data_IF_225460047657
#
_entry.id   IF_225460047657
#
_cell.length_a   1.000
_cell.length_b   1.000
_cell.length_c   1.000
_cell.angle_alpha   90.00
_cell.angle_beta   90.00
_cell.angle_gamma   90.00
#
_symmetry.space_group_name_H-M   'P 1'
#
loop_
_entity.id
_entity.type
_entity.pdbx_description
1 polymer ?
#
# COMPACT_ATOMS: atom_id res chain seq x y z
N UNK A 1 -6.49 23.79 -29.54
CA UNK A 1 -7.69 25.27 -29.35
C UNK A 1 -6.90 26.28 -29.11
N UNK A 2 -6.63 27.21 -29.43
CA UNK A 2 -5.70 28.50 -28.93
C UNK A 2 -6.76 28.98 -27.97
N UNK A 3 -6.24 29.15 -26.70
CA UNK A 3 -6.70 29.61 -25.63
C UNK A 3 -6.22 31.06 -25.65
N UNK A 4 -7.43 32.19 -25.42
CA UNK A 4 -6.72 33.77 -25.28
C UNK A 4 -7.12 33.71 -23.74
N UNK A 5 -6.03 33.54 -23.11
CA UNK A 5 -5.50 34.01 -21.52
C UNK A 5 -6.32 35.73 -21.19
N UNK A 6 -6.08 36.35 -22.14
CA UNK A 6 -6.84 37.87 -21.96
C UNK A 6 -7.91 38.16 -21.82
N UNK A 7 -8.79 37.55 -22.64
CA UNK A 7 -9.93 37.21 -23.04
C UNK A 7 -10.50 36.08 -21.43
N UNK A 8 -9.56 35.29 -21.32
CA UNK A 8 -10.20 34.67 -19.71
C UNK A 8 -9.75 35.36 -18.82
N UNK A 9 -9.07 36.18 -18.47
CA UNK A 9 -8.45 37.58 -17.70
C UNK A 9 -9.84 38.53 -17.36
N UNK A 10 -10.30 39.07 -18.50
CA UNK A 10 -11.14 40.13 -18.60
C UNK A 10 -12.46 39.38 -18.35
N UNK A 11 -13.14 38.56 -18.14
CA UNK A 11 -14.04 37.80 -17.76
C UNK A 11 -13.79 37.47 -16.49
N UNK A 12 -12.96 37.14 -16.02
CA UNK A 12 -12.42 36.94 -14.35
C UNK A 12 -12.93 38.34 -13.57
N UNK A 13 -12.70 39.39 -14.05
CA UNK A 13 -11.90 40.26 -13.55
C UNK A 13 -13.46 40.94 -13.99
N UNK A 14 -14.59 40.80 -14.58
CA UNK A 14 -15.69 41.28 -14.33
C UNK A 14 -16.81 41.09 -13.05
N UNK A 15 -17.07 42.32 -12.96
CA UNK A 15 -17.97 42.59 -11.40
C UNK A 15 -17.04 41.87 -10.32
N UNK A 16 -15.50 42.39 -10.06
CA UNK A 16 -14.79 42.23 -8.85
C UNK A 16 -14.54 43.31 -8.39
N UNK A 17 -14.34 43.49 -7.65
CA UNK A 17 -13.73 44.76 -6.67
C UNK A 17 -11.90 44.77 -7.41
N UNK A 18 -11.73 46.54 -7.36
CA UNK A 18 -10.40 46.71 -7.23
C UNK A 18 -8.75 46.07 -6.83
N UNK A 19 -9.36 45.33 -6.01
CA UNK A 19 -7.97 44.50 -5.02
C UNK A 19 -7.96 43.46 -5.43
N UNK A 20 -9.32 42.97 -6.40
CA UNK A 20 -9.27 41.16 -6.52
C UNK A 20 -8.95 41.50 -8.11
N UNK A 21 -9.28 42.47 -8.89
CA UNK A 21 -8.68 42.60 -9.88
C UNK A 21 -6.76 42.71 -10.21
N UNK A 22 -6.43 43.34 -9.40
CA UNK A 22 -5.26 43.74 -9.11
C UNK A 22 -4.64 42.23 -8.87
N UNK A 23 -5.21 41.54 -7.86
CA UNK A 23 -4.97 40.44 -7.30
C UNK A 23 -4.56 39.25 -8.86
N UNK A 24 -5.84 39.31 -9.59
CA UNK A 24 -5.86 38.44 -10.70
C UNK A 24 -4.31 38.60 -11.76
N UNK A 25 -4.63 40.46 -11.66
CA UNK A 25 -3.74 40.85 -12.73
C UNK A 25 -2.04 40.24 -12.42
N UNK A 26 -1.89 40.38 -10.76
CA UNK A 26 -0.59 39.50 -10.38
C UNK A 26 -0.27 38.08 -10.24
N UNK A 27 -1.31 37.34 -10.16
CA UNK A 27 -1.82 36.35 -10.29
C UNK A 27 -0.91 35.38 -12.20
N UNK A 28 -2.01 36.38 -13.05
CA UNK A 28 -1.41 36.31 -14.75
C UNK A 28 0.13 36.62 -15.03
N UNK A 29 0.92 37.16 -14.25
CA UNK A 29 2.17 37.68 -14.36
C UNK A 29 2.67 36.50 -14.21
N UNK A 30 2.60 36.32 -12.98
CA UNK A 30 3.33 34.80 -12.11
C UNK A 30 3.06 33.98 -13.18
N UNK A 31 1.83 33.76 -13.55
CA UNK A 31 1.42 32.47 -14.65
C UNK A 31 2.16 32.16 -15.95
N UNK A 32 2.27 33.74 -16.42
CA UNK A 32 3.09 33.86 -17.60
C UNK A 32 4.35 33.95 -17.88
N UNK A 33 5.32 34.57 -16.48
CA UNK A 33 6.47 34.36 -16.19
C UNK A 33 6.53 33.10 -16.22
N UNK A 34 6.12 32.14 -15.56
CA UNK A 34 6.50 30.69 -15.26
C UNK A 34 6.15 29.59 -16.56
N UNK A 35 5.06 29.92 -16.94
CA UNK A 35 5.12 29.56 -18.90
C UNK A 35 5.89 29.57 -19.61
N UNK A 36 6.29 30.83 -19.82
CA UNK A 36 7.54 31.31 -20.43
C UNK A 36 8.97 30.58 -20.44
N UNK A 37 9.14 30.38 -19.02
CA UNK A 37 10.47 29.63 -18.36
C UNK A 37 10.45 28.07 -18.55
N UNK A 38 8.94 27.54 -19.64
CA UNK A 38 9.44 26.57 -20.07
C UNK A 38 8.85 25.32 -18.70
N UNK A 39 8.40 25.66 -18.04
CA UNK A 39 7.56 24.56 -17.10
C UNK A 39 6.36 24.43 -17.23
N UNK A 40 5.94 22.91 -16.42
CA UNK A 40 4.72 22.77 -16.82
C UNK A 40 3.34 22.08 -15.82
N UNK A 41 4.53 22.02 -14.27
CA UNK A 41 3.64 22.00 -13.58
C UNK A 41 2.86 23.44 -13.03
N UNK A 42 1.45 23.21 -12.64
CA UNK A 42 0.69 24.18 -13.06
C UNK A 42 -0.47 23.52 -11.54
N UNK A 43 0.23 23.02 -10.70
CA UNK A 43 -0.63 22.36 -9.58
C UNK A 43 -0.67 23.43 -8.54
N UNK A 44 -2.08 23.51 -8.02
CA UNK A 44 -2.49 24.74 -6.93
C UNK A 44 -1.39 24.71 -5.87
N UNK A 45 -0.74 23.42 -5.44
CA UNK A 45 0.61 24.03 -4.24
C UNK A 45 1.70 24.44 -5.00
N UNK A 46 2.13 24.25 -6.32
CA UNK A 46 3.63 24.72 -7.05
C UNK A 46 3.22 26.23 -7.22
N UNK A 47 1.87 26.39 -7.94
CA UNK A 47 1.74 28.24 -8.31
C UNK A 47 1.07 29.11 -7.02
N UNK A 48 0.89 28.24 -6.21
CA UNK A 48 0.32 28.86 -4.72
C UNK A 48 2.11 29.06 -4.34
N UNK A 49 2.81 28.66 -4.52
CA UNK A 49 4.02 28.90 -3.77
C UNK A 49 4.90 29.87 -4.72
N UNK A 50 5.28 29.08 -6.26
CA UNK A 50 5.49 30.45 -7.59
C UNK A 50 4.57 32.24 -7.06
N UNK A 51 3.25 31.95 -7.15
CA UNK A 51 2.82 33.08 -6.84
C UNK A 51 2.96 34.09 -5.66
N UNK A 52 3.12 33.36 -4.51
CA UNK A 52 3.44 33.99 -3.07
C UNK A 52 4.97 34.45 -3.31
N UNK A 53 5.74 34.07 -3.89
CA UNK A 53 7.13 34.02 -4.02
C UNK A 53 7.25 35.74 -4.78
N UNK A 54 6.29 36.32 -5.62
CA UNK A 54 6.39 37.33 -6.62
C UNK A 54 5.45 38.09 -5.72
N UNK A 55 4.86 37.85 -4.70
CA UNK A 55 3.79 39.14 -3.87
C UNK A 55 2.96 39.29 -4.34
N UNK A 56 2.27 37.81 -5.23
CA UNK A 56 0.98 37.66 -5.58
C UNK A 56 0.05 36.72 -4.37
N UNK A 57 -0.96 36.03 -4.95
CA UNK A 57 -2.20 35.72 -4.04
C UNK A 57 -1.42 33.98 -3.80
N UNK A 58 -1.36 33.83 -1.92
CA UNK A 58 -0.91 33.14 -1.65
C UNK A 58 -1.34 31.60 -1.93
N UNK A 59 -0.90 30.45 -1.20
CA UNK A 59 -1.64 29.06 -1.67
C UNK A 59 -2.95 29.00 -0.84
N UNK A 60 -3.30 30.17 0.53
CA UNK A 60 -4.59 29.96 0.93
C UNK A 60 -5.44 30.60 0.49
N UNK A 61 -5.29 31.56 -0.65
CA UNK A 61 -6.12 32.38 -0.95
C UNK A 61 -6.56 31.69 -2.29
N UNK A 62 -5.66 30.85 -2.85
CA UNK A 62 -6.50 29.99 -4.40
C UNK A 62 -6.92 28.85 -3.90
N UNK A 63 -6.89 28.04 -2.97
CA UNK A 63 -7.48 26.79 -2.35
C UNK A 63 -9.02 27.41 -1.72
N UNK A 64 -9.29 28.45 -1.15
CA UNK A 64 -10.21 28.71 -0.60
C UNK A 64 -11.70 28.57 -1.49
N UNK A 65 -12.63 28.28 -1.18
CA UNK A 65 -13.79 27.91 -1.97
C UNK A 65 -14.13 29.00 -2.95
N UNK A 66 -14.13 30.34 -1.84
CA UNK A 66 -14.84 31.92 -2.53
C UNK A 66 -14.33 31.63 -3.60
N UNK A 67 -12.90 31.92 -3.79
CA UNK A 67 -12.10 32.05 -4.41
C UNK A 67 -11.46 31.34 -5.85
N UNK A 68 -13.01 30.80 -6.74
CA UNK A 68 -12.87 29.81 -7.26
C UNK A 68 -11.92 30.78 -8.40
N UNK A 69 -11.95 32.12 -8.68
CA UNK A 69 -11.65 32.76 -9.90
C UNK A 69 -10.31 32.58 -10.52
N UNK A 70 -9.05 32.35 -8.99
CA UNK A 70 -7.88 32.61 -9.28
C UNK A 70 -7.62 30.39 -9.55
N UNK A 71 -8.38 29.52 -9.08
CA UNK A 71 -8.38 28.36 -9.53
C UNK A 71 -8.96 27.97 -11.66
N UNK A 72 -10.05 29.20 -11.31
CA UNK A 72 -10.10 29.24 -13.32
C UNK A 72 -9.00 29.43 -13.99
N UNK A 73 -8.08 31.04 -13.53
CA UNK A 73 -6.96 31.56 -14.25
C UNK A 73 -6.03 30.33 -13.96
N UNK A 74 -5.56 29.59 -13.48
CA UNK A 74 -4.71 28.69 -13.23
C UNK A 74 -5.03 27.09 -14.21
N UNK A 75 -6.51 27.16 -14.78
CA UNK A 75 -6.64 26.41 -15.58
C UNK A 75 -6.84 26.30 -16.45
N UNK A 76 -6.78 27.57 -17.40
CA UNK A 76 -6.65 28.36 -18.64
C UNK A 76 -5.04 28.13 -18.88
N UNK A 77 -4.47 28.43 -17.92
CA UNK A 77 -2.82 28.72 -18.56
C UNK A 77 -2.43 26.88 -18.52
N UNK A 78 -3.18 26.01 -17.22
CA UNK A 78 -2.74 25.11 -17.85
C UNK A 78 -3.43 24.34 -19.29
N UNK A 79 -4.81 24.35 -19.00
CA UNK A 79 -5.30 23.96 -20.58
C UNK A 79 -4.24 24.97 -21.80
N UNK A 80 -3.40 26.37 -21.71
CA UNK A 80 -2.88 26.47 -22.69
C UNK A 80 -1.52 26.06 -22.76
N UNK A 81 -0.73 25.23 -22.23
CA UNK A 81 -0.05 24.82 -22.06
C UNK A 81 0.18 23.33 -22.07
N UNK A 82 -0.94 22.77 -22.49
CA UNK A 82 -1.67 21.22 -22.83
C UNK A 82 -1.08 19.75 -21.51
N UNK A 83 -0.70 20.94 -20.68
CA UNK A 83 -1.00 20.22 -19.02
C UNK A 83 -2.20 20.37 -18.26
N UNK A 84 -2.26 19.76 -16.82
CA UNK A 84 -3.17 19.37 -15.94
C UNK A 84 -2.50 20.37 -14.76
N UNK A 85 -4.12 20.86 -13.54
CA UNK A 85 -3.45 21.04 -13.06
C UNK A 85 -3.28 20.07 -11.44
N UNK A 86 -3.15 18.48 -12.06
CA UNK A 86 -3.00 17.75 -11.16
C UNK A 86 -1.24 17.77 -10.90
N UNK A 87 -1.26 17.59 -9.84
CA UNK A 87 0.48 17.80 -9.89
C UNK A 87 1.09 16.41 -11.13
N UNK A 88 2.29 16.81 -12.16
CA UNK A 88 2.28 15.58 -12.69
C UNK A 88 3.00 14.55 -11.86
N UNK A 89 2.69 13.75 -12.32
CA UNK A 89 3.09 12.46 -11.28
C UNK A 89 4.70 12.62 -10.96
N UNK A 90 5.23 12.75 -10.07
CA UNK A 90 6.79 12.67 -9.29
C UNK A 90 7.56 11.83 -10.50
N UNK A 91 7.89 11.59 -11.08
CA UNK A 91 8.84 11.34 -11.69
C UNK A 91 9.71 11.73 -10.49
N UNK A 92 9.38 11.26 -9.80
CA UNK A 92 11.00 11.10 -8.53
C UNK A 92 12.12 10.58 -9.81
N UNK A 93 12.84 12.14 -9.28
CA UNK A 93 13.91 11.71 -10.33
C UNK A 93 14.42 10.68 -9.30
N UNK A 94 14.43 9.39 -9.81
CA UNK A 94 15.03 8.22 -9.22
C UNK A 94 16.67 8.49 -9.66
N UNK A 95 16.90 9.19 -8.48
CA UNK A 95 18.52 9.67 -8.06
C UNK A 95 19.36 8.42 -8.55
N UNK A 96 19.52 8.84 -10.02
CA UNK A 96 20.43 7.60 -10.45
C UNK A 96 21.77 7.72 -9.65
N UNK A 97 21.42 6.09 -9.01
CA UNK A 97 22.64 5.90 -7.69
C UNK A 97 23.87 6.40 -8.98
N UNK A 98 24.75 6.19 -7.75
CA UNK A 98 26.34 6.59 -8.47
C UNK A 98 27.00 5.83 -9.72
N UNK A 99 25.98 4.44 -9.48
CA UNK A 99 26.55 3.95 -10.36
C UNK A 99 25.65 4.23 -11.96
N UNK A 100 24.47 4.78 -11.66
CA UNK A 100 24.04 4.67 -13.15
C UNK A 100 24.89 6.39 -13.64
N UNK A 101 25.37 7.08 -13.13
CA UNK A 101 26.31 7.98 -13.23
C UNK A 101 27.57 7.60 -14.23
N UNK A 102 28.00 6.17 -13.73
CA UNK A 102 28.42 5.80 -14.65
C UNK A 102 28.39 5.25 -15.92
N UNK A 103 27.48 4.59 -16.13
CA UNK A 103 26.69 4.44 -17.48
C UNK A 103 27.26 6.19 -18.50
N UNK A 104 27.23 7.46 -17.99
CA UNK A 104 27.11 8.36 -19.07
C UNK A 104 29.02 8.54 -18.89
N UNK A 105 29.63 7.17 -18.43
CA UNK A 105 30.53 7.49 -19.06
C UNK A 105 31.00 6.31 -19.96
N UNK A 106 30.16 5.42 -20.48
CA UNK A 106 30.03 4.70 -21.52
C UNK A 106 29.49 4.82 -22.91
N UNK A 107 30.70 5.65 -24.14
CA UNK A 107 30.17 5.86 -25.24
C UNK A 107 29.05 5.08 -25.88
N UNK A 108 29.65 3.78 -26.42
CA UNK A 108 28.74 2.79 -26.60
C UNK A 108 26.89 2.66 -26.26
N UNK A 109 25.98 3.32 -26.99
CA UNK A 109 24.96 3.06 -26.54
C UNK A 109 24.27 1.56 -26.09
N UNK A 110 24.83 0.58 -26.93
CA UNK A 110 24.36 -0.72 -26.88
C UNK A 110 24.95 -1.06 -25.57
N UNK A 111 26.57 -0.76 -25.34
CA UNK A 111 26.94 -1.06 -24.17
C UNK A 111 26.22 -0.50 -22.83
N UNK A 112 25.68 0.52 -22.91
CA UNK A 112 25.22 1.19 -22.27
C UNK A 112 23.88 0.80 -21.54
N UNK A 113 23.44 0.26 -22.16
CA UNK A 113 22.11 -0.26 -22.26
C UNK A 113 22.31 -1.39 -21.73
N UNK A 114 22.93 -2.26 -21.93
CA UNK A 114 23.34 -3.87 -21.04
C UNK A 114 23.54 -3.26 -19.76
N UNK A 115 24.97 -2.50 -19.76
CA UNK A 115 24.99 -2.59 -17.59
C UNK A 115 23.95 -1.78 -17.15
N UNK A 116 22.90 -0.61 -17.84
CA UNK A 116 21.79 -0.65 -17.64
C UNK A 116 21.10 -1.06 -17.28
N UNK A 117 20.89 -2.61 -17.72
CA UNK A 117 19.64 -3.83 -18.04
C UNK A 117 20.41 -4.23 -16.41
N UNK A 118 22.03 -4.63 -15.85
CA UNK A 118 22.39 -5.34 -14.84
C UNK A 118 22.47 -4.50 -13.73
N UNK A 119 22.65 -2.85 -13.43
CA UNK A 119 22.30 -2.91 -12.46
C UNK A 119 20.75 -2.80 -11.91
N UNK A 120 19.71 -2.42 -13.05
CA UNK A 120 18.29 -2.62 -12.56
C UNK A 120 18.07 -4.09 -11.84
N UNK A 121 18.81 -5.45 -12.32
CA UNK A 121 18.45 -7.21 -12.23
C UNK A 121 19.63 -6.59 -10.57
N UNK A 122 20.45 -5.78 -10.41
CA UNK A 122 21.42 -5.93 -9.01
C UNK A 122 20.22 -5.60 -7.72
N UNK A 123 19.65 -4.49 -8.38
CA UNK A 123 19.03 -3.53 -7.49
C UNK A 123 18.02 -4.12 -7.17
N UNK A 124 16.69 -5.13 -8.03
CA UNK A 124 15.88 -6.10 -7.71
C UNK A 124 16.36 -7.41 -6.71
N UNK A 125 17.47 -7.68 -7.20
CA UNK A 125 17.78 -8.89 -6.11
C UNK A 125 18.63 -8.19 -4.67
N UNK A 126 18.85 -6.95 -4.49
CA UNK A 126 19.27 -6.52 -3.54
C UNK A 126 18.11 -6.12 -2.24
N UNK A 127 16.54 -5.70 -3.32
CA UNK A 127 15.46 -5.43 -2.42
C UNK A 127 15.04 -6.54 -2.18
N UNK A 128 15.07 -7.90 -2.94
CA UNK A 128 14.11 -8.99 -2.15
C UNK A 128 15.27 -9.44 -1.29
N UNK A 129 16.24 -9.49 -1.68
CA UNK A 129 17.39 -10.24 -0.11
C UNK A 129 16.87 -8.74 1.17
N UNK A 130 16.83 -8.00 1.25
CA UNK A 130 16.86 -6.93 1.96
C UNK A 130 15.59 -7.25 2.72
N UNK A 131 14.59 -7.39 2.39
CA UNK A 131 13.01 -7.99 2.64
C UNK A 131 13.07 -9.14 3.14
N UNK A 132 13.89 -10.22 2.37
CA UNK A 132 14.16 -11.58 3.43
C UNK A 132 14.54 -11.69 4.68
N UNK A 133 15.90 -10.59 4.51
CA UNK A 133 16.75 -10.57 6.09
C UNK A 133 15.76 -9.97 6.80
N UNK A 134 15.19 -8.82 6.42
CA UNK A 134 14.18 -8.52 7.34
C UNK A 134 13.29 -9.39 7.97
N UNK A 135 13.14 -10.01 6.86
CA UNK A 135 11.49 -10.77 7.79
C UNK A 135 12.11 -12.29 8.36
N UNK A 136 13.52 -12.34 8.40
CA UNK A 136 14.80 -13.20 9.29
C UNK A 136 14.52 -12.57 10.67
N UNK A 137 14.75 -11.37 10.88
CA UNK A 137 15.06 -10.93 12.41
C UNK A 137 13.69 -10.99 13.11
N UNK A 138 13.13 -11.45 12.97
CA UNK A 138 12.08 -11.19 14.30
C UNK A 138 12.85 -11.22 15.88
N UNK A 139 12.39 -9.70 16.14
CA UNK A 139 12.81 -9.24 17.57
C UNK A 139 11.93 -9.15 18.33
N UNK A 140 12.08 -10.88 19.19
CA UNK A 140 11.34 -11.30 20.72
C UNK A 140 11.72 -10.13 21.70
N UNK A 141 11.16 -9.24 22.24
CA UNK A 141 10.99 -8.80 23.69
C UNK A 141 11.53 -9.42 24.61
N UNK A 142 12.48 -9.98 24.93
CA UNK A 142 12.81 -11.45 25.91
C UNK A 142 12.72 -10.22 27.44
N UNK A 143 12.59 -8.65 27.60
CA UNK A 143 12.31 -8.56 28.72
C UNK A 143 11.32 -9.12 29.17
N UNK A 144 11.67 -9.13 30.76
CA UNK A 144 10.49 -9.90 32.01
C UNK A 144 9.57 -8.06 32.12
N UNK A 145 8.87 -7.92 31.01
CA UNK A 145 7.43 -7.60 31.24
C UNK A 145 6.66 -8.22 32.26
N UNK A 146 6.91 -7.40 33.15
CA UNK A 146 6.23 -8.37 34.25
C UNK A 146 4.47 -8.71 33.68
N UNK A 147 4.45 -10.15 33.35
CA UNK A 147 3.05 -10.41 33.03
C UNK A 147 3.05 -10.29 34.65
N UNK A 148 2.12 -9.22 34.55
CA UNK A 148 0.63 -9.39 35.24
C UNK A 148 0.07 -10.54 34.63
N UNK A 149 0.08 -11.67 34.68
CA UNK A 149 -1.32 -12.18 34.44
C UNK A 149 -2.13 -10.93 34.39
N UNK A 150 -3.11 -10.83 33.12
CA UNK A 150 -4.26 -10.68 33.26
C UNK A 150 -4.88 -10.99 34.73
N UNK A 151 -5.36 -10.75 35.89
CA UNK A 151 -6.34 -11.68 36.73
C UNK A 151 -7.42 -12.15 35.91
N UNK A 152 -7.13 -13.65 35.33
CA UNK A 152 -7.71 -14.63 34.93
C UNK A 152 -7.93 -14.26 36.97
N UNK A 153 -9.15 -13.68 37.17
CA UNK A 153 -10.04 -14.58 37.56
C UNK A 153 -9.67 -15.88 37.44
N UNK A 154 -8.65 -16.83 37.86
CA UNK A 154 -8.55 -18.34 38.08
C UNK A 154 -9.49 -18.30 38.68
N UNK A 155 -11.06 -18.34 38.12
CA UNK A 155 -12.39 -18.96 38.50
C UNK A 155 -10.79 -19.90 37.29
N UNK A 156 -10.51 -21.20 38.84
CA UNK A 156 -10.36 -22.34 37.93
C UNK A 156 -11.59 -22.51 37.10
N UNK A 157 -11.83 -22.65 36.37
CA UNK A 157 -12.49 -23.02 35.22
C UNK A 157 -12.45 -24.63 35.35
N UNK A 158 -13.40 -24.84 36.14
CA UNK A 158 -13.95 -26.18 36.25
C UNK A 158 -14.52 -26.53 34.97
N UNK A 159 -13.68 -26.96 33.81
CA UNK A 159 -13.97 -27.83 33.21
C UNK A 159 -15.30 -29.02 33.58
N UNK A 160 -16.73 -28.68 33.21
CA UNK A 160 -17.52 -30.50 33.64
C UNK A 160 -16.72 -31.31 32.87
N UNK A 161 -16.58 -32.16 33.56
CA UNK A 161 -16.20 -33.60 33.10
C UNK A 161 -16.54 -33.84 31.25
N UNK A 162 -15.94 -34.11 30.35
CA UNK A 162 -16.38 -34.39 29.41
C UNK A 162 -17.43 -35.57 28.98
N UNK A 163 -17.03 -36.66 30.25
CA UNK A 163 -18.03 -37.89 30.42
C UNK A 163 -19.05 -37.22 30.82
N UNK A 164 -20.29 -38.64 30.22
CA UNK A 164 -21.90 -38.12 29.67
C UNK A 164 -22.44 -37.08 28.70
N UNK A 165 -21.56 -36.81 28.11
CA UNK A 165 -22.06 -35.49 27.08
C UNK A 165 -22.02 -36.64 25.75
N UNK A 166 -20.99 -36.97 25.83
CA UNK A 166 -21.59 -38.64 24.69
C UNK A 166 -21.80 -39.75 25.11
N UNK A 167 -23.00 -40.50 24.54
CA UNK A 167 -23.12 -41.68 24.70
C UNK A 167 -22.11 -42.56 24.66
N UNK A 168 -21.99 -44.14 25.04
CA UNK A 168 -20.82 -45.06 24.56
C UNK A 168 -21.37 -45.63 23.03
N UNK A 169 -22.71 -45.51 22.44
CA UNK A 169 -22.12 -45.69 20.69
C UNK A 169 -21.59 -44.48 20.44
N UNK A 170 -21.83 -43.05 20.71
CA UNK A 170 -21.20 -41.58 19.65
C UNK A 170 -19.63 -41.97 19.98
N UNK A 171 -19.31 -42.32 21.12
CA UNK A 171 -17.96 -42.62 21.46
C UNK A 171 -17.23 -43.60 20.35
N UNK A 172 -18.28 -44.84 20.05
CA UNK A 172 -17.30 -45.98 19.25
C UNK A 172 -17.38 -45.86 17.74
N UNK A 173 -18.60 -44.48 17.90
CA UNK A 173 -18.55 -44.05 16.02
C UNK A 173 -17.70 -42.99 15.81
N UNK A 174 -17.22 -42.32 16.81
CA UNK A 174 -16.26 -41.46 16.68
C UNK A 174 -14.77 -42.34 16.83
N UNK A 175 -14.69 -43.01 17.36
CA UNK A 175 -13.36 -44.32 17.36
C UNK A 175 -13.02 -44.75 16.21
N UNK A 176 -14.45 -44.85 15.39
CA UNK A 176 -14.13 -45.45 13.97
C UNK A 176 -13.70 -44.86 13.10
N UNK A 177 -13.59 -43.93 13.42
CA UNK A 177 -13.25 -42.79 12.00
C UNK A 177 -11.67 -42.54 12.70
N UNK A 178 -11.37 -43.04 13.81
CA UNK A 178 -9.77 -42.66 14.18
C UNK A 178 -8.75 -44.10 13.77
N UNK A 179 -9.70 -45.27 13.64
CA UNK A 179 -8.69 -46.50 13.28
C UNK A 179 -8.31 -46.11 11.59
N UNK A 180 -6.86 -46.85 11.41
CA UNK A 180 -6.30 -46.78 10.28
C UNK A 180 -7.45 -47.90 9.10
N UNK A 181 -7.69 -48.60 9.63
CA UNK A 181 -8.77 -49.43 8.88
C UNK A 181 -9.83 -48.83 8.48
N UNK A 182 -10.33 -47.90 8.96
CA UNK A 182 -11.22 -46.82 8.27
C UNK A 182 -11.01 -45.98 7.29
N UNK A 183 -9.79 -45.34 7.48
CA UNK A 183 -9.04 -44.82 6.59
C UNK A 183 -8.58 -45.79 5.02
N UNK A 184 -8.06 -46.92 5.39
CA UNK A 184 -7.90 -47.49 4.59
C UNK A 184 -8.94 -48.09 3.37
N UNK A 185 -9.96 -48.51 4.01
CA UNK A 185 -11.49 -48.64 3.32
C UNK A 185 -11.75 -47.54 2.17
N UNK A 186 -11.51 -46.55 2.64
CA UNK A 186 -12.30 -45.60 1.37
C UNK A 186 -10.98 -45.04 0.97
N UNK A 187 -9.51 -44.98 0.99
CA UNK A 187 -8.78 -44.70 0.17
C UNK A 187 -7.12 -43.89 0.66
N UNK A 188 -7.90 -43.52 1.90
CA UNK A 188 -8.01 -42.09 2.90
C UNK A 188 -6.01 -42.16 3.27
N UNK A 189 -5.21 -41.68 3.39
CA UNK A 189 -4.36 -41.40 3.78
C UNK A 189 -4.07 -40.39 4.79
N UNK A 190 -3.49 -40.66 6.34
CA UNK A 190 -3.19 -39.76 7.11
C UNK A 190 -1.76 -39.24 7.49
N UNK A 191 -1.65 -38.54 7.41
CA UNK A 191 -0.21 -37.70 8.06
C UNK A 191 -0.09 -37.20 9.35
N UNK A 192 1.30 -36.90 10.06
CA UNK A 192 1.68 -37.37 11.46
C UNK A 192 1.02 -36.10 11.86
N UNK A 193 0.23 -35.18 11.75
CA UNK A 193 -0.38 -33.84 11.55
C UNK A 193 -2.01 -34.06 12.22
N UNK A 194 -2.02 -35.33 11.68
CA UNK A 194 -3.74 -35.37 12.21
C UNK A 194 -4.57 -34.64 10.72
N UNK A 195 -3.66 -34.74 9.61
CA UNK A 195 -4.55 -34.51 8.03
C UNK A 195 -4.74 -35.56 7.67
N UNK A 196 -6.11 -35.69 6.71
CA UNK A 196 -6.34 -36.47 5.70
C UNK A 196 -6.47 -36.16 4.46
N UNK A 197 -5.53 -37.18 3.50
CA UNK A 197 -6.24 -36.80 1.86
C UNK A 197 -6.48 -37.81 1.27
N UNK A 198 -7.12 -37.81 0.01
CA UNK A 198 -7.49 -38.57 -0.94
C UNK A 198 -6.60 -39.27 -1.54
N UNK A 199 -6.37 -39.93 -2.14
CA UNK A 199 -5.21 -40.64 -3.22
C UNK A 199 -5.03 -39.90 -4.09
N UNK A 200 -5.81 -39.07 -4.78
CA UNK A 200 -5.70 -38.00 -5.71
C UNK A 200 -4.60 -36.76 -5.12
N UNK A 201 -4.54 -36.63 -3.89
CA UNK A 201 -3.84 -35.59 -3.17
C UNK A 201 -4.71 -34.31 -2.59
N UNK A 202 -6.31 -34.14 -2.86
CA UNK A 202 -6.99 -33.70 -2.17
C UNK A 202 -7.53 -33.82 -0.54
N UNK A 203 -7.01 -32.80 -0.26
CA UNK A 203 -7.48 -32.60 1.24
C UNK A 203 -8.91 -33.18 1.91
N UNK A 204 -9.21 -34.05 2.61
CA UNK A 204 -10.74 -34.66 3.02
C UNK A 204 -10.89 -33.93 4.53
N UNK A 205 -9.75 -33.78 5.45
CA UNK A 205 -9.89 -33.74 6.69
C UNK A 205 -8.81 -32.76 6.96
N UNK A 206 -8.82 -31.26 7.88
CA UNK A 206 -7.82 -30.77 7.80
C UNK A 206 -6.68 -30.89 8.79
N UNK A 207 -5.65 -30.03 8.23
CA UNK A 207 -4.54 -30.59 9.35
C UNK A 207 -4.75 -29.99 11.24
N UNK A 208 -4.46 -31.06 11.74
CA UNK A 208 -4.92 -31.22 13.27
C UNK A 208 -6.33 -31.78 13.85
N UNK A 209 -7.48 -32.40 12.64
CA UNK A 209 -8.06 -32.69 13.37
C UNK A 209 -8.39 -34.35 13.51
N UNK A 210 -7.55 -35.07 12.84
CA UNK A 210 -7.68 -36.80 13.87
C UNK A 210 -6.95 -36.90 14.76
N UNK A 211 -5.27 -35.41 15.13
CA UNK A 211 -5.04 -35.95 16.51
C UNK A 211 -6.10 -34.75 17.33
N UNK A 212 -6.81 -33.53 16.93
CA UNK A 212 -7.75 -33.38 18.24
C UNK A 212 -9.05 -34.18 18.72
N UNK A 213 -9.37 -34.73 17.63
CA UNK A 213 -10.34 -36.13 17.49
C UNK A 213 -9.97 -37.15 19.11
N UNK A 214 -8.56 -37.54 18.77
CA UNK A 214 -7.79 -38.66 19.24
C UNK A 214 -7.53 -37.99 20.77
N UNK A 215 -7.14 -36.53 21.26
CA UNK A 215 -7.31 -36.07 22.65
C UNK A 215 -8.65 -35.97 23.30
N UNK A 216 -9.28 -35.34 22.51
CA UNK A 216 -10.65 -35.46 22.81
C UNK A 216 -11.70 -36.58 23.66
N UNK A 217 -11.49 -37.26 22.91
CA UNK A 217 -11.77 -39.18 22.84
C UNK A 217 -11.20 -39.60 24.02
N UNK A 218 -9.79 -39.45 24.10
CA UNK A 218 -8.51 -39.66 25.14
C UNK A 218 -9.23 -38.85 26.80
N UNK A 219 -9.77 -37.50 26.81
CA UNK A 219 -10.40 -37.02 28.01
C UNK A 219 -11.72 -37.46 28.28
N UNK A 220 -12.37 -38.65 27.39
CA UNK A 220 -13.65 -39.34 27.27
C UNK A 220 -13.34 -40.46 28.03
N UNK A 221 -12.24 -40.94 28.09
CA UNK A 221 -12.31 -42.42 28.31
C UNK A 221 -11.25 -42.54 29.82
N UNK A 222 -10.74 -41.18 30.04
CA UNK A 222 -9.92 -41.38 31.56
C UNK A 222 -10.54 -40.88 32.77
#
# INVERSE_FOLDING_TARGET
MQIDINAVLETLKAGKSAKTQASLDKLNEALKAYYESGKRDFSITTIGRVSAEANGVGYQSIRATANKHYRDLIEAWAAKAQTTTKKPPSVAARKSGQDYQLLERIDDPAVRALFGQIIRERDRYRSEANMLKNQTQIVIDKRPTAYSEPQSDASVELLPSLKGICSDNEIKALQTVCTDEWLEKLGFQANKLGQVKDELGTEILPRGFLTGLKKILGEIDE
#
